data_IF_447396258940
#
_entry.id   IF_447396258940
#
_cell.length_a   1.000
_cell.length_b   1.000
_cell.length_c   1.000
_cell.angle_alpha   90.00
_cell.angle_beta   90.00
_cell.angle_gamma   90.00
#
_symmetry.space_group_name_H-M   'P 1'
#
loop_
_entity.id
_entity.type
_entity.pdbx_description
1 polymer ?
#
# COMPACT_ATOMS: atom_id res chain seq x y z
N UNK A 1 21.55 16.89 11.84
CA UNK A 1 21.02 15.44 11.72
C UNK A 1 20.41 15.01 10.58
N UNK A 2 20.71 14.34 9.46
CA UNK A 2 20.16 14.36 7.95
C UNK A 2 19.04 13.84 8.45
N UNK A 3 17.88 14.46 8.15
CA UNK A 3 16.41 13.87 8.77
C UNK A 3 16.15 12.07 7.97
N UNK A 4 15.91 11.29 8.99
CA UNK A 4 15.57 10.11 8.32
C UNK A 4 14.65 9.91 7.26
N UNK A 5 15.08 9.40 6.09
CA UNK A 5 14.50 9.38 4.90
C UNK A 5 13.07 8.84 5.27
N UNK A 6 11.74 8.87 4.66
CA UNK A 6 10.21 7.86 4.57
C UNK A 6 10.50 7.40 2.95
N UNK A 7 9.71 5.98 3.35
CA UNK A 7 9.67 5.15 2.61
C UNK A 7 8.00 4.65 2.14
N UNK A 8 7.38 4.59 1.44
CA UNK A 8 6.31 3.93 0.82
C UNK A 8 6.40 1.92 1.22
N UNK A 9 6.08 1.62 2.28
CA UNK A 9 5.67 0.09 2.26
C UNK A 9 4.75 -0.35 2.24
N UNK A 10 4.00 -1.03 0.74
CA UNK A 10 3.30 -1.45 -0.10
C UNK A 10 3.50 -3.18 -0.29
N UNK A 11 2.04 -2.83 0.65
CA UNK A 11 2.16 -4.93 0.62
C UNK A 11 0.56 -5.18 0.23
N UNK A 12 0.21 -6.41 -0.20
CA UNK A 12 -0.87 -6.97 -0.89
C UNK A 12 -1.13 -8.19 -0.12
N UNK A 13 -2.11 -8.60 0.27
CA UNK A 13 -2.73 -9.92 0.71
C UNK A 13 -3.84 -10.05 0.24
N UNK A 14 -4.24 -11.91 0.03
CA UNK A 14 -4.91 -12.45 0.23
C UNK A 14 -5.39 -13.34 1.30
N UNK A 15 -6.60 -12.95 1.63
CA UNK A 15 -6.82 -13.14 3.38
C UNK A 15 -5.39 -12.79 4.29
N UNK A 16 -5.23 -13.50 4.76
CA UNK A 16 -3.78 -13.85 5.82
C UNK A 16 -2.32 -14.14 4.85
N UNK A 17 -2.24 -14.19 3.78
CA UNK A 17 -1.59 -14.53 2.64
C UNK A 17 0.05 -13.50 2.09
N UNK A 18 0.54 -13.04 2.79
CA UNK A 18 1.00 -11.85 1.56
C UNK A 18 1.80 -12.17 0.36
N UNK A 19 1.15 -11.86 -0.55
CA UNK A 19 1.63 -12.18 -2.30
C UNK A 19 2.03 -10.86 -2.63
N UNK A 20 2.05 -9.52 -1.98
CA UNK A 20 2.71 -8.76 -2.93
C UNK A 20 3.77 -8.16 -1.75
N UNK A 21 4.61 -7.71 -1.94
CA UNK A 21 5.55 -6.63 -1.67
C UNK A 21 6.02 -5.69 -1.91
N UNK A 22 6.30 -4.37 -1.66
CA UNK A 22 7.22 -3.33 -2.46
C UNK A 22 7.72 -2.26 -1.07
N UNK A 23 8.93 -1.84 -1.44
CA UNK A 23 9.14 -0.77 -0.72
C UNK A 23 10.37 0.50 -1.94
N UNK A 24 9.33 1.22 -1.61
CA UNK A 24 9.88 2.78 -2.66
C UNK A 24 9.96 3.82 -1.85
N UNK A 25 10.76 5.04 -1.78
CA UNK A 25 10.72 6.47 -1.54
C UNK A 25 9.77 7.57 -1.48
N UNK A 26 9.28 7.56 -0.68
CA UNK A 26 7.89 8.30 -0.87
C UNK A 26 8.09 9.81 -1.71
N UNK A 27 9.02 10.06 -1.98
CA UNK A 27 8.99 10.94 -3.05
C UNK A 27 9.10 10.99 -4.25
N UNK A 28 8.47 9.45 -4.67
CA UNK A 28 8.47 8.37 -5.97
C UNK A 28 6.99 8.97 -6.24
N UNK A 29 6.09 8.87 -4.99
CA UNK A 29 4.71 8.82 -5.11
C UNK A 29 4.16 9.73 -4.26
N UNK A 30 3.13 10.61 -4.67
CA UNK A 30 2.57 11.69 -3.44
C UNK A 30 1.49 10.49 -2.80
N UNK A 31 0.93 10.91 -2.00
CA UNK A 31 -0.63 10.18 -1.48
C UNK A 31 -1.82 10.12 -2.65
N UNK A 32 -1.75 11.00 -2.88
CA UNK A 32 -2.52 10.83 -4.29
C UNK A 32 -2.22 9.72 -5.28
N UNK A 33 -1.06 9.63 -5.51
CA UNK A 33 -0.46 8.64 -6.60
C UNK A 33 -0.54 7.05 -6.01
N UNK A 34 -0.25 7.10 -4.82
CA UNK A 34 -0.30 6.06 -3.69
C UNK A 34 -1.69 5.71 -3.91
N UNK A 35 -2.76 6.09 -3.84
CA UNK A 35 -4.05 6.17 -3.66
C UNK A 35 -4.47 5.53 -4.84
N UNK A 36 -3.95 5.90 -6.20
CA UNK A 36 -4.45 5.56 -7.39
C UNK A 36 -3.71 4.23 -7.85
N UNK A 37 -2.48 4.21 -7.46
CA UNK A 37 -1.96 2.82 -7.53
C UNK A 37 -2.42 1.52 -6.35
N UNK A 38 -2.90 1.80 -5.41
CA UNK A 38 -3.14 1.09 -4.70
C UNK A 38 -5.02 0.52 -5.33
N UNK A 39 -5.74 1.44 -6.22
CA UNK A 39 -6.77 0.76 -6.70
C UNK A 39 -6.82 0.20 -7.85
N UNK A 40 -5.57 0.48 -8.67
CA UNK A 40 -5.22 -0.21 -10.12
C UNK A 40 -4.33 -1.76 -9.07
N UNK A 41 -4.00 -2.00 -8.13
CA UNK A 41 -3.71 -2.78 -7.24
C UNK A 41 -4.81 -4.32 -7.10
N UNK A 42 -5.45 -3.13 -6.77
CA UNK A 42 -6.94 -3.91 -5.82
C UNK A 42 -7.96 -4.34 -7.41
N UNK A 43 -8.10 -3.82 -8.27
CA UNK A 43 -9.03 -4.01 -9.48
C UNK A 43 -8.40 -4.95 -10.21
N UNK A 44 -7.03 -5.83 -9.82
CA UNK A 44 -6.57 -6.87 -10.27
C UNK A 44 -7.13 -8.18 -10.53
N UNK A 45 -8.22 -7.92 -9.04
CA UNK A 45 -8.47 -9.27 -7.93
C UNK A 45 -10.19 -8.78 -8.45
N UNK A 46 -11.03 -7.78 -9.18
CA UNK A 46 -11.99 -7.65 -9.15
C UNK A 46 -12.34 -8.26 -10.66
N UNK A 47 -13.93 -8.47 -10.68
CA UNK A 47 -14.63 -8.68 -12.13
C UNK A 47 -14.68 -7.22 -12.92
N UNK A 48 -15.17 -7.06 -14.15
CA UNK A 48 -15.78 -6.05 -14.45
C UNK A 48 -17.22 -5.36 -14.39
N UNK A 49 -17.80 -6.24 -13.76
CA UNK A 49 -18.60 -5.74 -13.10
C UNK A 49 -18.81 -5.33 -11.85
N UNK A 50 -17.99 -5.60 -10.73
CA UNK A 50 -17.60 -4.90 -9.66
C UNK A 50 -16.67 -3.74 -9.70
N UNK A 51 -16.20 -3.71 -10.48
CA UNK A 51 -15.17 -2.27 -11.07
C UNK A 51 -15.93 -1.65 -11.29
N UNK A 52 -16.89 -2.03 -12.48
CA UNK A 52 -18.10 -0.68 -12.78
C UNK A 52 -18.84 -0.62 -11.49
N UNK A 53 -18.95 -1.24 -11.14
CA UNK A 53 -20.20 -0.89 -9.56
C UNK A 53 -19.01 -0.03 -8.86
N UNK A 54 -17.92 -0.28 -8.52
CA UNK A 54 -17.32 0.13 -7.51
C UNK A 54 -16.98 1.65 -8.06
N UNK A 55 -16.91 1.80 -9.12
CA UNK A 55 -16.56 2.89 -9.64
C UNK A 55 -17.97 3.93 -10.12
N UNK A 56 -19.03 3.13 -9.83
CA UNK A 56 -20.42 4.56 -10.11
C UNK A 56 -21.05 4.67 -9.45
N UNK A 57 -20.96 3.50 -8.38
CA UNK A 57 -21.57 3.88 -6.97
C UNK A 57 -21.25 4.60 -5.29
N UNK A 58 -19.97 5.63 -6.02
CA UNK A 58 -19.34 6.49 -5.14
C UNK A 58 -20.40 7.12 -3.79
N UNK A 59 -21.31 6.99 -3.73
CA UNK A 59 -22.46 7.46 -2.70
C UNK A 59 -23.85 6.65 -2.22
N UNK A 60 -23.69 5.28 -2.72
CA UNK A 60 -25.18 4.68 -2.46
C UNK A 60 -24.70 3.79 -1.32
N UNK A 61 -25.68 4.37 -0.11
CA UNK A 61 -25.69 3.51 1.10
C UNK A 61 -25.75 2.24 1.31
N UNK A 62 -24.54 1.29 1.67
CA UNK A 62 -24.60 -0.12 0.94
C UNK A 62 -24.01 -0.51 -0.16
N UNK A 63 -23.17 0.12 -1.12
CA UNK A 63 -22.34 0.03 -2.08
C UNK A 63 -20.80 -0.25 -1.89
N UNK A 64 -20.47 -1.79 -2.67
CA UNK A 64 -18.84 -2.39 -2.46
C UNK A 64 -18.13 -0.89 -2.43
N UNK A 65 -17.21 -0.60 -1.15
CA UNK A 65 -16.16 0.48 -1.73
C UNK A 65 -14.79 -0.41 -1.53
N UNK A 66 -15.12 -1.36 -2.11
CA UNK A 66 -13.22 -2.13 -2.56
C UNK A 66 -12.52 -0.82 -3.44
N UNK A 67 -12.46 -0.24 -4.25
CA UNK A 67 -12.09 0.73 -4.70
C UNK A 67 -11.86 2.12 -4.11
N UNK A 68 -12.67 2.57 -2.80
CA UNK A 68 -12.51 3.40 -2.32
C UNK A 68 -11.12 3.45 -1.10
N UNK A 69 -9.79 4.58 -1.56
CA UNK A 69 -9.12 4.91 -0.42
C UNK A 69 -9.28 5.13 0.89
N UNK A 70 -9.03 3.95 2.06
CA UNK A 70 -9.32 4.06 3.33
C UNK A 70 -7.84 5.28 3.79
N UNK A 71 -7.77 6.29 4.15
CA UNK A 71 -6.78 6.38 4.72
C UNK A 71 -6.77 6.03 6.37
N UNK A 72 -5.87 6.06 7.19
CA UNK A 72 -5.30 5.93 8.61
C UNK A 72 -4.40 7.32 8.82
N UNK A 73 -4.63 8.25 9.20
CA UNK A 73 -3.88 9.22 9.47
C UNK A 73 -3.43 8.61 11.26
N UNK A 74 -2.66 8.38 11.08
CA UNK A 74 -1.61 7.75 12.17
C UNK A 74 -1.70 8.24 13.08
N UNK A 75 -1.70 8.41 14.36
CA UNK A 75 -2.23 8.92 15.68
C UNK A 75 -1.11 8.25 16.64
N UNK A 76 -1.00 8.35 18.11
CA UNK A 76 0.61 8.72 19.10
C UNK A 76 1.08 7.11 19.25
N UNK A 77 0.23 5.93 18.35
CA UNK A 77 0.50 4.88 18.13
C UNK A 77 0.28 3.58 17.17
N UNK A 78 0.14 4.88 15.69
CA UNK A 78 -0.48 4.16 14.51
C UNK A 78 0.55 4.81 13.67
N UNK A 79 0.94 3.98 12.56
CA UNK A 79 1.79 4.69 11.37
C UNK A 79 0.53 5.19 10.42
N UNK A 80 1.09 6.29 9.77
CA UNK A 80 0.24 6.49 8.51
C UNK A 80 0.28 5.54 7.42
N UNK A 81 -1.15 5.08 6.88
CA UNK A 81 -1.50 3.93 5.73
C UNK A 81 -2.86 4.53 5.07
N UNK A 82 -2.96 4.17 3.94
CA UNK A 82 -3.69 4.21 3.15
C UNK A 82 -3.81 2.52 3.06
N UNK A 83 -5.54 1.87 2.58
CA UNK A 83 -5.98 0.69 2.42
C UNK A 83 -6.98 0.59 1.22
N UNK A 84 -6.74 -0.19 0.61
CA UNK A 84 -8.06 0.09 -0.98
C UNK A 84 -8.48 -1.61 -0.65
N UNK A 85 -9.70 -2.00 -1.20
CA UNK A 85 -9.91 -3.42 -1.18
C UNK A 85 -10.77 -3.98 0.34
N UNK A 86 -11.92 -5.49 -0.03
CA UNK A 86 -12.19 -5.76 1.14
C UNK A 86 -11.70 -7.15 0.99
N UNK A 87 -11.16 -7.88 2.67
CA UNK A 87 -11.35 -7.11 3.35
C UNK A 87 -10.52 -6.17 3.97
N UNK A 88 -9.12 -6.31 2.92
CA UNK A 88 -7.65 -5.17 2.43
C UNK A 88 -7.00 -5.87 1.69
N UNK A 89 -7.00 -5.40 0.32
CA UNK A 89 -6.13 -6.08 -0.60
C UNK A 89 -4.85 -5.77 -0.53
N UNK A 90 -4.89 -4.66 -0.14
CA UNK A 90 -3.52 -3.21 -0.56
C UNK A 90 -3.34 -2.54 0.46
N UNK A 91 -2.36 -2.40 1.13
CA UNK A 91 -1.80 -1.38 2.29
C UNK A 91 -0.67 -0.74 1.60
N UNK A 92 -0.51 0.94 1.73
CA UNK A 92 0.70 1.52 1.44
C UNK A 92 0.77 2.27 3.30
N UNK A 93 1.87 2.39 3.62
CA UNK A 93 2.44 2.62 4.92
C UNK A 93 3.59 3.59 5.01
N UNK A 94 3.87 4.22 5.66
CA UNK A 94 4.58 5.48 5.81
C UNK A 94 6.01 5.52 6.31
N UNK A 95 6.95 4.56 6.21
CA UNK A 95 7.67 3.94 7.64
C UNK A 95 9.61 5.09 7.52
N UNK A 96 10.02 5.32 7.92
CA UNK A 96 11.66 5.58 8.29
C UNK A 96 12.67 4.52 7.75
N UNK A 97 13.15 4.95 7.17
CA UNK A 97 14.78 4.31 7.15
C UNK A 97 15.25 3.06 7.80
N UNK A 98 15.34 3.70 8.98
CA UNK A 98 15.48 3.16 9.83
C UNK A 98 14.55 1.99 10.78
N UNK A 99 13.30 1.97 10.83
CA UNK A 99 12.65 0.84 11.08
C UNK A 99 12.63 0.03 10.20
N UNK A 100 12.77 0.51 8.98
CA UNK A 100 12.52 -0.34 7.84
C UNK A 100 14.46 -1.72 8.10
N UNK A 101 15.38 -0.89 8.08
CA UNK A 101 16.49 -1.97 8.52
C UNK A 101 16.27 -2.23 9.93
N UNK A 102 15.68 -2.43 10.58
CA UNK A 102 15.57 -2.50 11.94
C UNK A 102 14.57 -3.76 11.69
N UNK A 103 13.56 -4.20 10.79
CA UNK A 103 13.02 -5.00 10.15
C UNK A 103 13.87 -5.93 9.02
N UNK A 104 15.02 -5.66 8.80
CA UNK A 104 15.88 -6.65 8.22
C UNK A 104 16.13 -5.94 6.33
N UNK A 105 14.98 -5.08 5.95
CA UNK A 105 15.41 -3.98 4.84
C UNK A 105 16.94 -3.52 4.58
N UNK A 106 17.58 -4.32 3.14
CA UNK A 106 18.38 -3.48 2.79
C UNK A 106 18.66 -2.85 1.51
N UNK A 107 18.91 -1.50 1.91
CA UNK A 107 18.94 -0.33 0.97
C UNK A 107 20.39 -0.43 -0.10
N UNK A 108 19.88 -0.66 -1.21
CA UNK A 108 21.27 -0.82 -2.19
C UNK A 108 21.85 0.63 -1.96
N UNK A 109 22.88 1.45 -3.14
CA UNK A 109 23.55 2.38 -3.54
C UNK A 109 22.81 3.03 -4.60
N UNK A 110 21.66 1.85 -5.63
CA UNK A 110 21.33 2.92 -6.56
C UNK A 110 19.99 3.00 -5.93
N UNK A 111 19.34 2.83 -4.64
CA UNK A 111 17.94 2.88 -4.63
C UNK A 111 17.33 2.07 -4.05
N UNK A 112 17.36 0.70 -4.55
CA UNK A 112 16.43 -0.02 -5.07
C UNK A 112 16.53 -0.67 -2.99
N UNK A 113 15.14 -1.44 -2.94
CA UNK A 113 15.30 -1.66 -1.81
C UNK A 113 14.58 -3.15 -1.77
N UNK A 114 15.70 -4.18 -1.04
CA UNK A 114 15.56 -5.40 -0.51
C UNK A 114 14.87 -6.05 0.43
N UNK A 115 13.32 -6.90 -0.08
CA UNK A 115 12.51 -7.20 1.12
C UNK A 115 13.08 -8.00 1.63
N UNK A 116 13.04 -8.71 3.43
CA UNK A 116 13.78 -9.44 3.79
C UNK A 116 12.71 -10.57 3.42
N UNK A 117 13.29 -12.07 2.90
CA UNK A 117 12.34 -13.27 2.79
C UNK A 117 11.59 -12.79 1.43
N UNK A 118 11.87 -12.03 0.37
CA UNK A 118 12.09 -12.50 -1.20
C UNK A 118 10.47 -12.97 -1.56
N UNK A 119 9.11 -12.34 -1.24
CA UNK A 119 8.09 -12.56 -1.77
C UNK A 119 7.85 -11.84 -2.82
N UNK A 120 8.50 -12.39 -4.24
CA UNK A 120 8.16 -11.59 -5.59
C UNK A 120 7.64 -12.65 -5.97
N UNK A 121 6.38 -13.28 -6.14
CA UNK A 121 5.55 -14.28 -6.50
C UNK A 121 5.08 -13.25 -8.28
N UNK A 122 5.49 -14.04 -9.06
CA UNK A 122 5.24 -12.98 -10.41
C UNK A 122 3.93 -12.94 -10.86
#
# INVERSE_FOLDING_TARGET
MKGDRRYWKIEGYDSTELIFERVIPVYWASEKCMMDLLCRLASKHLSENEIIEASLNGHHLGGNALLEPQVSPGGASRRYSISVGHPNYYIASAWLKSELVAKGYVFSKNGQVICPGGVLKP
#
